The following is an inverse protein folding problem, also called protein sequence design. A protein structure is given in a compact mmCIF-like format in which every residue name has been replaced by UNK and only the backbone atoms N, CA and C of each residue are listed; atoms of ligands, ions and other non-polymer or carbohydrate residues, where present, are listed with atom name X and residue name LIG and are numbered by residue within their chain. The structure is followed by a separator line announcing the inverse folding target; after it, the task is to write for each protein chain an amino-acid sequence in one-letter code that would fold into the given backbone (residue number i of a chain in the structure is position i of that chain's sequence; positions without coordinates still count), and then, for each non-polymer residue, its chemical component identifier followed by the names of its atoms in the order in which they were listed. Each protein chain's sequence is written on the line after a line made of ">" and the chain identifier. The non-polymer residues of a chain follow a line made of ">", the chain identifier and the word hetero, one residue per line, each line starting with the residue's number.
data_IF_836202719806
#
_entry.id   IF_836202719806
#
_cell.length_a   1.000
_cell.length_b   1.000
_cell.length_c   1.000
_cell.angle_alpha   90.00
_cell.angle_beta   90.00
_cell.angle_gamma   90.00
#
_symmetry.space_group_name_H-M   'P 1'
#
loop_
_entity.id
_entity.type
_entity.pdbx_description
1 polymer ?
#
# COMPACT_ATOMS: atom_id res chain seq x y z
N UNK A 1 3.87 8.28 23.52
CA UNK A 1 3.06 8.46 22.32
C UNK A 1 3.70 7.30 21.56
N UNK A 2 3.27 6.26 21.10
CA UNK A 2 4.12 5.60 19.83
C UNK A 2 4.26 6.16 19.04
N UNK A 3 5.49 6.06 18.55
CA UNK A 3 5.85 7.00 17.36
C UNK A 3 5.28 6.35 15.72
N UNK A 4 4.35 7.14 15.04
CA UNK A 4 4.11 6.46 13.88
C UNK A 4 5.41 5.68 13.09
N UNK A 5 5.32 4.39 12.31
CA UNK A 5 6.34 4.08 11.72
C UNK A 5 6.22 3.06 10.51
N UNK A 6 6.63 3.61 9.77
CA UNK A 6 7.00 2.55 8.12
C UNK A 6 7.42 2.08 8.13
N UNK A 7 7.75 0.78 6.94
CA UNK A 7 8.66 -0.16 6.35
C UNK A 7 9.64 0.98 5.92
N UNK A 8 11.00 0.55 5.87
CA UNK A 8 11.93 1.23 5.02
C UNK A 8 11.68 0.94 3.55
N UNK A 9 11.49 1.72 2.71
CA UNK A 9 11.62 1.72 1.28
C UNK A 9 12.90 1.44 0.45
N UNK A 10 13.10 0.58 0.36
CA UNK A 10 14.64 0.25 -0.22
C UNK A 10 14.93 0.99 -2.00
N UNK A 11 13.86 1.71 -2.73
CA UNK A 11 13.84 2.24 -3.43
C UNK A 11 13.47 3.97 -3.52
N UNK A 12 13.81 4.49 -2.43
CA UNK A 12 14.35 6.17 -2.53
C UNK A 12 15.93 6.34 -2.96
N UNK A 13 15.65 6.42 -4.18
CA UNK A 13 16.60 7.19 -4.89
C UNK A 13 16.99 8.12 -5.29
N UNK A 14 17.62 9.34 -5.43
CA UNK A 14 18.08 10.52 -6.61
C UNK A 14 19.62 10.23 -7.29
N UNK A 15 19.22 11.05 -8.54
CA UNK A 15 20.79 11.11 -9.34
C UNK A 15 21.63 12.77 -9.23
N UNK A 16 20.42 13.51 -7.48
CA UNK A 16 20.70 14.74 -7.99
C UNK A 16 22.16 14.88 -7.15
N UNK A 17 23.37 15.92 -7.90
CA UNK A 17 24.66 15.76 -7.71
C UNK A 17 24.40 16.12 -5.77
N UNK A 18 24.18 17.04 -5.78
CA UNK A 18 24.25 17.61 -4.35
C UNK A 18 23.50 16.18 -3.24
N UNK A 19 22.48 15.28 -3.50
CA UNK A 19 22.05 13.86 -2.66
C UNK A 19 23.57 13.40 -2.77
N UNK A 20 24.33 13.23 -3.80
CA UNK A 20 25.46 12.22 -3.93
C UNK A 20 26.46 12.27 -3.19
N UNK A 21 26.54 13.87 -3.11
CA UNK A 21 27.84 14.72 -2.00
C UNK A 21 27.66 14.68 -0.74
N UNK A 22 26.40 14.75 -0.26
CA UNK A 22 25.85 14.43 0.99
C UNK A 22 25.87 13.51 1.43
N UNK A 23 25.61 11.82 0.32
CA UNK A 23 26.19 10.85 0.96
C UNK A 23 27.30 10.76 1.22
N UNK A 24 28.21 11.11 0.28
CA UNK A 24 30.29 10.71 0.14
C UNK A 24 30.52 11.52 1.15
N UNK A 25 30.13 12.78 1.62
CA UNK A 25 30.13 13.24 3.10
C UNK A 25 30.22 12.35 4.37
N UNK A 26 29.11 12.04 3.92
CA UNK A 26 28.59 10.80 5.46
C UNK A 26 29.43 9.58 5.44
N UNK A 27 29.63 9.01 4.40
CA UNK A 27 30.45 8.31 3.89
C UNK A 27 31.87 8.27 3.98
N UNK A 28 32.30 9.01 4.08
CA UNK A 28 33.81 9.45 4.05
C UNK A 28 34.13 9.55 5.66
N UNK A 29 33.37 10.33 6.34
CA UNK A 29 33.46 10.91 7.50
C UNK A 29 33.45 9.76 8.38
N UNK A 30 31.94 8.72 8.63
CA UNK A 30 32.01 7.84 9.04
C UNK A 30 32.19 6.23 8.90
N UNK A 31 32.44 6.23 7.76
CA UNK A 31 33.48 4.88 7.43
C UNK A 31 34.44 4.99 6.45
N UNK A 32 35.63 5.46 6.96
CA UNK A 32 36.72 5.93 6.55
C UNK A 32 36.91 4.43 6.04
N UNK A 33 36.96 3.56 6.30
CA UNK A 33 37.37 2.19 5.47
C UNK A 33 37.07 1.80 4.54
N UNK A 34 35.53 1.61 4.67
CA UNK A 34 34.92 1.25 3.55
C UNK A 34 34.82 2.06 2.42
N UNK A 35 35.31 3.40 2.64
CA UNK A 35 35.34 4.63 1.71
C UNK A 35 36.68 4.17 0.91
N UNK A 36 37.99 3.76 1.60
CA UNK A 36 38.62 3.09 1.02
C UNK A 36 39.00 2.25 0.10
N UNK A 37 38.06 1.09 0.01
CA UNK A 37 37.99 -0.27 -0.15
C UNK A 37 37.99 -0.49 -1.48
N UNK A 38 37.81 -1.51 -2.09
CA UNK A 38 37.78 -1.69 -3.39
C UNK A 38 36.86 -1.11 -4.17
N UNK A 39 36.67 -0.86 -5.43
CA UNK A 39 35.63 -0.31 -6.45
C UNK A 39 34.07 -0.96 -6.17
N UNK A 40 34.06 -2.11 -6.09
CA UNK A 40 33.31 -3.14 -6.07
C UNK A 40 32.58 -2.93 -4.57
N UNK A 41 33.23 -2.98 -3.91
CA UNK A 41 32.42 -3.05 -2.07
C UNK A 41 32.03 -1.88 -2.00
N UNK A 42 33.04 -0.44 -2.25
CA UNK A 42 32.84 0.68 -1.87
C UNK A 42 31.34 1.00 -2.52
N UNK A 43 30.96 0.90 -4.03
CA UNK A 43 29.81 0.96 -4.72
C UNK A 43 28.83 0.69 -3.84
N UNK A 44 28.43 -0.97 -3.88
CA UNK A 44 27.74 -1.36 -2.82
C UNK A 44 27.23 -1.10 -1.77
N UNK A 45 28.35 -0.86 -0.92
CA UNK A 45 28.35 0.17 0.42
C UNK A 45 27.56 1.26 0.63
N UNK A 46 28.08 2.01 -0.73
CA UNK A 46 27.39 3.38 -0.49
C UNK A 46 25.90 3.44 -1.21
N UNK A 47 25.51 2.48 -2.34
CA UNK A 47 24.33 2.04 -2.59
C UNK A 47 23.43 1.76 -1.30
N UNK A 48 23.54 1.07 -0.19
CA UNK A 48 22.85 0.70 0.64
C UNK A 48 23.31 1.95 1.87
N UNK A 49 24.26 2.84 1.95
CA UNK A 49 24.26 4.13 3.25
C UNK A 49 22.90 4.91 2.55
N UNK A 50 23.36 5.21 0.55
CA UNK A 50 21.98 6.21 -0.20
C UNK A 50 20.95 5.76 0.55
N UNK A 51 20.60 5.03 0.04
CA UNK A 51 19.06 4.57 0.55
C UNK A 51 18.54 4.69 1.38
N UNK A 52 19.22 4.02 2.79
CA UNK A 52 18.81 4.26 4.45
C UNK A 52 18.81 5.98 4.46
N UNK A 53 19.99 6.67 4.03
CA UNK A 53 19.66 8.51 4.54
C UNK A 53 18.55 8.81 3.86
N UNK A 54 18.55 8.82 2.45
CA UNK A 54 17.13 9.45 1.52
C UNK A 54 15.96 8.98 2.18
N UNK A 55 15.98 7.78 2.79
CA UNK A 55 14.71 7.10 2.92
C UNK A 55 14.45 8.02 4.34
N UNK A 56 15.61 7.81 5.19
CA UNK A 56 15.45 8.55 6.67
C UNK A 56 15.09 10.39 6.17
N UNK A 57 15.06 10.65 5.41
CA UNK A 57 15.67 12.47 5.26
C UNK A 57 13.61 12.57 4.81
N UNK A 58 13.40 11.70 3.61
CA UNK A 58 11.92 11.74 3.46
C UNK A 58 10.83 11.35 4.47
N UNK A 59 11.75 10.62 5.40
CA UNK A 59 10.01 10.32 6.28
C UNK A 59 10.55 11.59 7.71
N UNK A 60 11.97 11.93 7.84
CA UNK A 60 11.99 13.24 8.44
C UNK A 60 10.78 14.42 8.14
N UNK A 61 11.03 14.80 6.84
CA UNK A 61 10.60 15.53 6.04
C UNK A 61 9.16 15.57 5.92
N UNK A 62 8.74 14.20 6.14
CA UNK A 62 7.14 14.08 6.19
C UNK A 62 6.46 14.13 7.82
N UNK A 63 7.63 12.93 8.58
CA UNK A 63 6.84 13.88 9.95
C UNK A 63 7.97 13.61 10.72
N UNK A 64 8.72 14.93 11.39
CA UNK A 64 9.89 14.60 12.94
C UNK A 64 9.55 13.45 13.28
N UNK A 65 8.78 13.32 14.09
CA UNK A 65 8.19 12.07 14.91
C UNK A 65 8.29 10.68 14.49
N UNK A 66 8.09 10.66 13.17
CA UNK A 66 7.63 9.05 12.21
C UNK A 66 9.05 8.41 12.33
N UNK A 67 9.72 6.83 12.46
CA UNK A 67 10.42 5.78 12.65
C UNK A 67 10.31 4.83 11.32
N UNK A 68 11.56 4.48 10.86
CA UNK A 68 11.38 3.45 10.14
C UNK A 68 11.71 2.41 10.77
N UNK A 69 10.61 1.63 9.74
CA UNK A 69 11.36 0.00 11.04
C UNK A 69 12.01 -1.16 9.70
N UNK A 70 12.85 -1.20 10.34
CA UNK A 70 14.25 -2.17 9.67
C UNK A 70 14.12 -3.83 10.39
N UNK A 71 14.71 -4.63 9.15
CA UNK A 71 15.07 -5.92 9.29
C UNK A 71 16.18 -5.79 9.78
N UNK A 72 16.68 -6.05 10.71
CA UNK A 72 18.23 -6.51 11.88
C UNK A 72 18.96 -8.19 11.33
N UNK A 73 18.33 -8.67 10.41
CA UNK A 73 18.58 -10.48 10.26
C UNK A 73 19.28 -10.37 8.59
N UNK A 74 19.65 -11.31 8.08
CA UNK A 74 20.22 -11.40 6.59
C UNK A 74 18.66 -11.92 5.82
N UNK A 75 17.84 -12.77 6.74
CA UNK A 75 16.91 -12.65 6.02
C UNK A 75 15.33 -12.04 5.34
N UNK A 76 15.84 -10.74 5.73
CA UNK A 76 15.10 -9.82 5.16
C UNK A 76 15.53 -8.74 4.18
N UNK A 77 17.01 -9.10 3.65
CA UNK A 77 17.83 -8.93 2.66
C UNK A 77 18.00 -9.89 1.44
N UNK A 78 17.09 -9.71 0.27
CA UNK A 78 17.48 -10.79 -0.66
C UNK A 78 17.53 -10.07 -1.60
N UNK A 79 18.76 -10.45 -2.05
CA UNK A 79 19.67 -9.07 -2.82
C UNK A 79 19.08 -9.28 -4.02
N UNK A 80 19.23 -11.04 -4.68
CA UNK A 80 18.76 -10.81 -6.02
C UNK A 80 17.60 -10.83 -6.74
N UNK A 81 16.84 -11.18 -5.63
CA UNK A 81 14.95 -10.30 -5.94
C UNK A 81 14.79 -9.34 -7.07
N UNK A 82 13.81 -9.57 -7.61
CA UNK A 82 13.22 -8.65 -8.64
C UNK A 82 12.51 -7.28 -7.89
N UNK A 83 12.32 -7.91 -6.83
CA UNK A 83 11.37 -6.68 -5.90
C UNK A 83 12.33 -5.91 -4.97
N UNK A 84 13.95 -5.77 -4.89
CA UNK A 84 14.93 -5.23 -4.56
C UNK A 84 16.18 -4.67 -5.99
N UNK A 85 15.24 -4.17 -6.43
CA UNK A 85 16.16 -3.07 -7.66
C UNK A 85 17.35 -2.81 -7.73
N UNK A 86 17.50 -2.51 -5.95
CA UNK A 86 18.97 -1.50 -6.01
C UNK A 86 19.91 -3.04 -5.39
N UNK A 87 19.75 -4.01 -5.41
CA UNK A 87 20.23 -4.86 -4.37
C UNK A 87 20.59 -4.38 -3.18
N UNK A 88 19.93 -4.16 -2.27
CA UNK A 88 20.20 -3.60 -0.98
C UNK A 88 20.46 -4.86 0.14
N UNK A 89 21.77 -4.98 0.61
CA UNK A 89 22.33 -6.47 0.88
C UNK A 89 22.14 -5.89 2.53
N UNK A 90 22.80 -6.87 2.83
CA UNK A 90 21.94 -7.75 4.78
C UNK A 90 23.47 -6.22 5.16
N UNK A 91 24.78 -5.84 4.42
CA UNK A 91 25.13 -4.89 4.61
C UNK A 91 24.53 -3.53 5.66
N UNK A 92 23.26 -3.18 5.16
CA UNK A 92 22.56 -1.90 5.48
C UNK A 92 22.71 -2.77 7.03
N UNK A 93 22.38 -3.67 7.91
CA UNK A 93 22.59 -3.98 9.58
C UNK A 93 23.63 -3.26 9.98
N UNK A 94 24.76 -2.95 9.28
CA UNK A 94 26.33 -2.88 10.01
C UNK A 94 26.32 -1.29 10.12
N UNK A 95 26.13 -0.89 8.24
CA UNK A 95 25.64 0.41 8.62
C UNK A 95 24.90 1.41 9.80
N UNK A 96 23.55 1.10 9.35
CA UNK A 96 22.34 1.13 11.12
C UNK A 96 23.51 0.95 12.26
N UNK A 97 23.90 -0.04 12.57
CA UNK A 97 24.39 -0.60 14.08
C UNK A 97 25.81 1.07 14.09
N UNK A 98 26.68 1.18 12.56
CA UNK A 98 27.71 2.04 13.28
C UNK A 98 27.09 3.72 13.00
N UNK A 99 26.02 4.30 12.44
CA UNK A 99 25.22 5.36 12.92
C UNK A 99 24.80 5.35 13.44
N UNK A 100 23.78 4.45 14.67
CA UNK A 100 23.58 4.29 15.70
C UNK A 100 24.49 4.46 17.12
N UNK A 101 25.76 3.79 16.84
CA UNK A 101 26.98 4.31 17.87
C UNK A 101 27.45 5.62 17.32
N UNK A 102 27.52 6.38 16.58
CA UNK A 102 28.23 7.74 16.43
C UNK A 102 27.28 8.77 16.54
N UNK A 103 25.78 8.23 17.07
CA UNK A 103 24.94 9.39 17.32
C UNK A 103 24.36 10.07 16.28
N UNK A 104 24.25 9.45 14.92
CA UNK A 104 23.40 10.17 13.61
C UNK A 104 22.06 9.68 13.76
N UNK A 105 21.70 8.62 14.01
CA UNK A 105 20.75 7.90 14.35
C UNK A 105 20.06 7.25 15.81
N UNK A 106 18.96 7.24 15.88
CA UNK A 106 18.34 6.89 16.96
C UNK A 106 17.97 4.78 16.60
N UNK A 107 18.13 4.09 17.27
CA UNK A 107 18.09 2.82 17.17
C UNK A 107 17.24 1.81 18.08
N UNK A 108 16.05 1.79 18.02
CA UNK A 108 14.99 1.06 19.51
C UNK A 108 14.94 -0.51 18.65
N UNK A 109 15.68 -1.58 19.68
CA UNK A 109 15.42 -2.85 18.84
C UNK A 109 13.93 -3.46 18.97
N UNK A 110 13.64 -3.97 18.18
CA UNK A 110 12.52 -4.78 17.85
C UNK A 110 12.38 -5.89 18.94
N UNK A 111 11.72 -6.71 18.47
CA UNK A 111 11.16 -8.20 19.37
C UNK A 111 10.39 -9.68 18.65
N UNK A 112 11.02 -9.92 18.83
CA UNK A 112 10.62 -11.38 17.58
C UNK A 112 9.42 -11.74 18.44
N UNK A 113 9.32 -12.24 19.76
CA UNK A 113 8.08 -12.07 20.96
C UNK A 113 6.76 -11.11 20.76
N UNK A 114 6.93 -10.15 19.90
CA UNK A 114 6.20 -8.98 19.66
C UNK A 114 6.00 -9.27 18.14
N UNK A 115 6.34 -10.16 17.42
CA UNK A 115 6.50 -9.16 15.76
C UNK A 115 6.53 -8.13 15.25
N UNK A 116 7.32 -7.02 16.54
CA UNK A 116 8.29 -5.74 15.77
C UNK A 116 9.39 -6.03 15.41
N UNK A 117 9.47 -5.13 14.55
CA UNK A 117 10.87 -5.14 13.33
C UNK A 117 11.86 -3.59 14.25
N UNK A 118 12.82 -3.49 14.47
CA UNK A 118 13.50 -2.82 15.00
C UNK A 118 13.26 -1.44 14.70
N UNK A 119 12.87 -0.29 15.09
CA UNK A 119 12.81 1.09 14.71
C UNK A 119 14.00 1.74 14.70
N UNK A 120 14.12 3.11 13.36
CA UNK A 120 15.48 3.74 13.10
C UNK A 120 14.80 5.24 13.30
N UNK A 121 15.49 6.56 13.48
CA UNK A 121 14.89 7.83 13.07
C UNK A 121 16.06 8.78 13.51
N UNK A 122 16.61 10.17 12.60
CA UNK A 122 17.46 10.45 12.66
C UNK A 122 17.66 11.62 13.70
N UNK A 123 18.81 11.47 14.55
CA UNK A 123 18.88 12.38 16.10
C UNK A 123 19.40 13.51 14.86
N UNK A 124 19.93 14.57 16.00
CA UNK A 124 20.26 15.69 16.01
C UNK A 124 21.25 15.74 15.15
N UNK A 125 22.32 15.12 14.85
CA UNK A 125 23.51 15.06 14.22
C UNK A 125 23.54 15.09 12.77
N UNK A 126 22.53 14.03 12.32
CA UNK A 126 21.78 14.11 10.98
C UNK A 126 21.08 14.47 10.90
N UNK A 127 19.89 15.44 11.45
CA UNK A 127 18.94 16.46 11.04
C UNK A 127 20.05 17.83 10.53
N UNK A 128 21.04 18.04 11.33
CA UNK A 128 22.05 19.27 11.22
C UNK A 128 22.70 18.87 9.87
N UNK A 129 22.82 17.79 9.37
CA UNK A 129 23.51 17.64 7.56
C UNK A 129 21.81 17.75 7.02
N UNK A 130 21.00 17.26 7.27
CA UNK A 130 19.61 17.28 6.53
C UNK A 130 19.09 19.01 6.26
N UNK A 131 19.07 19.65 7.20
CA UNK A 131 18.86 20.95 7.20
C UNK A 131 20.15 21.57 6.13
N UNK A 132 21.15 20.80 6.04
CA UNK A 132 22.34 21.88 4.93
C UNK A 132 22.57 21.46 3.67
N UNK A 133 21.48 20.44 3.06
CA UNK A 133 21.53 20.03 1.93
C UNK A 133 20.47 20.65 1.30
N UNK A 134 21.05 20.44 -0.56
CA UNK A 134 20.84 21.45 -1.32
C UNK A 134 20.07 20.43 -2.32
N UNK A 135 18.95 19.68 -1.94
CA UNK A 135 18.39 18.91 -2.96
C UNK A 135 16.97 18.69 -1.89
N UNK A 136 15.49 18.66 -2.41
CA UNK A 136 14.71 18.55 -1.69
C UNK A 136 14.02 16.76 -1.41
N UNK A 137 12.65 16.95 -1.24
CA UNK A 137 12.24 15.63 -1.41
C UNK A 137 10.95 15.01 -2.55
N UNK A 138 11.43 16.10 -3.46
CA UNK A 138 11.20 16.40 -5.06
C UNK A 138 12.34 15.67 -5.94
N UNK A 139 13.77 15.95 -5.20
CA UNK A 139 14.40 15.27 -6.23
C UNK A 139 14.70 14.03 -5.61
N UNK A 140 13.73 13.01 -4.88
CA UNK A 140 14.08 11.54 -4.48
C UNK A 140 12.86 11.01 -5.16
N UNK A 141 13.16 10.03 -5.93
CA UNK A 141 12.15 9.29 -6.51
C UNK A 141 12.73 7.44 -6.30
N UNK A 142 11.43 6.76 -6.69
CA UNK A 142 11.46 5.30 -6.47
C UNK A 142 11.93 5.23 -8.10
N UNK A 143 13.17 4.03 -8.44
CA UNK A 143 13.72 3.85 -9.32
C UNK A 143 12.88 3.53 -10.65
N UNK A 144 12.99 3.24 -12.07
CA UNK A 144 12.48 3.39 -13.00
C UNK A 144 12.83 1.47 -12.68
N UNK A 145 13.52 0.67 -13.08
CA UNK A 145 13.73 -0.52 -12.79
C UNK A 145 13.32 -1.02 -11.13
N UNK A 146 12.55 -0.16 -10.58
CA UNK A 146 11.41 -1.07 -9.45
C UNK A 146 10.11 -1.75 -10.15
N UNK A 147 10.43 -3.32 -9.74
CA UNK A 147 9.73 -3.90 -9.93
C UNK A 147 7.87 -3.79 -9.82
N UNK A 148 6.95 -3.33 -10.65
CA UNK A 148 5.84 -2.90 -10.55
C UNK A 148 4.35 -4.04 -10.48
N UNK A 149 5.23 -5.14 -10.97
CA UNK A 149 4.41 -6.13 -10.95
C UNK A 149 4.60 -7.35 -10.18
N UNK A 150 3.68 -7.28 -9.14
CA UNK A 150 3.91 -8.25 -8.25
C UNK A 150 3.41 -9.85 -8.27
N UNK A 151 3.84 -10.57 -8.11
CA UNK A 151 3.00 -12.06 -7.90
C UNK A 151 3.70 -12.40 -6.52
N UNK A 152 2.23 -12.83 -5.76
CA UNK A 152 2.15 -13.49 -4.58
C UNK A 152 1.55 -14.93 -4.67
N UNK A 153 2.09 -15.68 -3.71
CA UNK A 153 1.42 -17.11 -3.01
C UNK A 153 0.75 -17.24 -2.59
N UNK A 154 0.13 -18.32 -1.86
CA UNK A 154 -1.22 -18.32 -1.28
C UNK A 154 -0.77 -17.94 -0.04
N UNK A 155 0.26 -17.99 0.95
CA UNK A 155 0.64 -17.07 1.72
C UNK A 155 0.74 -15.74 1.38
N UNK A 156 0.41 -14.98 0.66
CA UNK A 156 0.78 -13.81 0.22
C UNK A 156 2.16 -13.19 0.15
N UNK A 157 3.04 -14.25 0.08
CA UNK A 157 4.56 -14.09 -0.02
C UNK A 157 4.62 -13.76 -1.36
N UNK A 158 5.26 -12.29 -1.78
CA UNK A 158 6.06 -12.17 -2.92
C UNK A 158 6.90 -13.02 -3.51
N UNK A 159 6.91 -13.47 -4.53
CA UNK A 159 7.80 -14.70 -5.07
C UNK A 159 8.01 -13.71 -6.66
N UNK A 160 9.73 -15.06 -6.90
CA UNK A 160 9.88 -14.85 -8.42
C UNK A 160 8.81 -15.26 -10.06
N UNK A 161 9.04 -14.86 -10.76
CA UNK A 161 8.38 -15.50 -11.78
C UNK A 161 8.79 -15.50 -13.33
N UNK A 162 9.07 -16.25 -13.97
CA UNK A 162 9.60 -16.01 -15.24
C UNK A 162 8.94 -14.98 -16.25
N UNK A 163 10.15 -14.26 -17.06
CA UNK A 163 9.02 -13.07 -17.99
C UNK A 163 8.58 -13.67 -18.64
N UNK A 164 7.41 -13.04 -19.49
CA UNK A 164 6.71 -13.48 -20.51
C UNK A 164 6.48 -11.84 -21.81
N UNK A 165 6.11 -12.12 -22.67
CA UNK A 165 5.97 -10.92 -23.34
C UNK A 165 5.04 -10.00 -23.47
N UNK A 166 3.67 -10.66 -22.63
CA UNK A 166 2.10 -9.82 -22.14
C UNK A 166 2.53 -9.56 -20.36
N UNK A 167 3.78 -9.78 -19.81
CA UNK A 167 4.49 -9.42 -18.35
C UNK A 167 5.24 -8.08 -18.79
N UNK A 168 6.21 -8.01 -19.45
CA UNK A 168 7.01 -7.50 -20.20
C UNK A 168 5.72 -5.80 -21.11
N UNK A 169 4.62 -6.29 -21.63
CA UNK A 169 4.28 -5.08 -21.62
C UNK A 169 2.87 -4.12 -20.77
N UNK A 170 2.84 -5.45 -19.87
CA UNK A 170 2.19 -4.58 -18.67
C UNK A 170 3.09 -3.78 -17.47
N UNK A 171 3.97 -4.32 -17.64
CA UNK A 171 5.11 -3.74 -17.01
C UNK A 171 5.49 -1.98 -18.01
N UNK A 172 5.68 -2.25 -18.78
CA UNK A 172 6.37 -0.72 -19.47
C UNK A 172 4.99 0.12 -19.47
N UNK A 173 3.88 -0.47 -19.52
CA UNK A 173 2.35 0.80 -19.98
C UNK A 173 2.27 0.83 -18.40
N UNK A 174 2.66 0.40 -16.99
CA UNK A 174 2.85 0.75 -16.15
C UNK A 174 3.96 1.57 -15.22
N UNK A 175 4.92 1.12 -15.71
CA UNK A 175 6.16 2.17 -15.57
C UNK A 175 5.97 3.72 -16.03
N UNK A 176 5.43 3.48 -17.62
CA UNK A 176 4.64 4.79 -17.63
C UNK A 176 3.88 5.47 -17.12
N UNK A 177 2.69 4.99 -16.90
CA UNK A 177 1.78 5.49 -15.46
C UNK A 177 2.62 5.92 -14.51
N UNK A 178 3.42 5.11 -13.48
CA UNK A 178 3.94 5.67 -12.11
C UNK A 178 4.99 7.16 -12.75
N UNK A 179 5.71 6.72 -13.88
CA UNK A 179 6.60 8.11 -14.25
C UNK A 179 5.08 9.69 -14.47
N UNK A 180 3.76 9.23 -15.38
CA UNK A 180 3.03 10.32 -15.32
C UNK A 180 2.32 10.66 -13.68
N UNK A 181 2.42 9.15 -12.91
CA UNK A 181 2.05 9.66 -11.51
C UNK A 181 3.05 10.44 -10.69
N UNK A 182 4.37 10.14 -11.00
CA UNK A 182 5.17 11.09 -10.16
C UNK A 182 5.74 12.21 -10.21
N UNK A 183 5.36 12.98 -12.19
CA UNK A 183 5.58 14.02 -12.10
C UNK A 183 4.23 14.82 -12.24
N UNK A 184 2.99 14.34 -11.97
CA UNK A 184 1.48 14.71 -11.80
C UNK A 184 1.78 15.55 -9.81
N UNK A 185 1.18 16.41 -9.65
CA UNK A 185 0.71 17.65 -8.47
C UNK A 185 -0.73 16.81 -8.36
N UNK A 186 -0.39 15.79 -7.39
CA UNK A 186 -1.88 15.31 -6.59
C UNK A 186 -1.99 15.68 -5.57
N UNK A 187 -3.41 15.87 -4.42
CA UNK A 187 -3.53 16.92 -3.47
C UNK A 187 -4.64 17.13 -3.04
N UNK A 188 -5.14 17.09 -1.92
CA UNK A 188 -6.62 17.98 -0.95
C UNK A 188 -6.27 19.06 -1.05
N UNK A 189 -6.72 20.39 -1.33
CA UNK A 189 -6.51 21.65 -1.10
C UNK A 189 -6.86 22.03 0.07
N UNK A 190 -8.45 21.38 0.34
CA UNK A 190 -8.98 21.79 1.39
C UNK A 190 -8.37 21.67 3.30
N UNK A 191 -6.79 21.00 3.14
CA UNK A 191 -6.48 20.45 4.41
C UNK A 191 -6.00 21.54 4.87
N UNK A 192 -5.54 21.65 5.84
CA UNK A 192 -4.33 22.70 6.26
C UNK A 192 -3.02 22.12 6.71
N UNK A 193 -3.13 20.84 6.85
CA UNK A 193 -2.09 19.80 6.79
C UNK A 193 -2.35 18.75 6.08
N UNK A 194 -1.15 17.80 5.21
CA UNK A 194 -1.48 16.92 4.60
C UNK A 194 -1.34 15.57 5.40
N UNK A 195 -2.51 15.33 6.08
CA UNK A 195 -2.77 14.29 7.10
C UNK A 195 -4.37 14.31 7.19
N UNK A 196 -4.70 12.95 6.66
CA UNK A 196 -5.91 13.01 7.10
C UNK A 196 -6.38 11.66 8.20
N UNK A 197 -6.57 11.71 9.57
CA UNK A 197 -6.98 11.01 10.59
C UNK A 197 -8.15 9.94 10.31
N UNK A 198 -7.97 8.98 10.10
CA UNK A 198 -9.03 7.98 10.05
C UNK A 198 -9.53 7.47 11.36
N UNK A 199 -11.38 7.86 11.54
CA UNK A 199 -11.96 7.59 12.68
C UNK A 199 -11.75 6.23 13.05
N UNK A 200 -11.79 5.98 14.64
CA UNK A 200 -11.35 4.55 15.06
C UNK A 200 -9.75 4.29 14.83
N UNK A 201 -9.02 4.85 14.04
CA UNK A 201 -7.36 4.11 13.54
C UNK A 201 -6.36 5.19 14.61
N UNK A 202 -5.36 4.49 15.20
CA UNK A 202 -4.49 5.27 15.68
C UNK A 202 -3.49 5.53 14.06
N UNK A 203 -3.52 5.07 13.16
CA UNK A 203 -2.74 5.53 11.78
C UNK A 203 -3.60 6.48 10.99
N UNK A 204 -2.72 7.40 10.83
CA UNK A 204 -2.94 8.50 9.85
C UNK A 204 -2.81 8.61 8.51
N UNK A 205 -3.26 8.73 7.19
CA UNK A 205 -2.79 8.86 5.89
C UNK A 205 -2.42 10.24 5.58
N UNK A 206 -1.00 10.13 5.22
CA UNK A 206 -0.14 11.28 4.71
C UNK A 206 -0.69 11.53 3.05
N UNK A 207 -0.73 12.70 2.92
CA UNK A 207 -0.98 12.96 1.45
C UNK A 207 0.97 13.79 1.22
N UNK A 208 1.30 12.86 -0.14
CA UNK A 208 2.56 13.07 -0.31
C UNK A 208 2.89 13.26 -1.79
N UNK A 209 3.67 13.51 -2.36
CA UNK A 209 3.96 13.58 -3.83
C UNK A 209 4.82 12.23 -3.47
N UNK A 210 5.59 11.87 -2.32
CA UNK A 210 6.73 10.52 -2.43
C UNK A 210 5.93 9.04 -2.24
N UNK A 211 4.29 9.31 -2.28
CA UNK A 211 3.39 7.66 -2.20
C UNK A 211 3.02 7.64 -3.20
N UNK A 212 2.99 7.99 -4.32
CA UNK A 212 2.09 7.62 -5.64
C UNK A 212 3.02 6.20 -6.32
N UNK A 213 3.76 5.62 -6.05
CA UNK A 213 3.74 4.45 -6.82
C UNK A 213 2.74 3.14 -6.94
N UNK A 214 2.30 2.86 -8.18
CA UNK A 214 1.34 1.98 -8.18
C UNK A 214 2.31 0.84 -8.80
N UNK A 215 1.09 -0.42 -8.29
CA UNK A 215 1.53 -1.93 -8.67
C UNK A 215 0.52 -2.58 -9.06
N UNK A 216 0.98 -3.57 -10.17
CA UNK A 216 -0.15 -4.39 -10.47
C UNK A 216 0.26 -6.00 -9.66
N UNK A 217 -0.99 -6.27 -8.64
CA UNK A 217 -0.77 -7.49 -7.84
C UNK A 217 -1.49 -8.89 -8.08
N UNK A 218 -0.87 -9.60 -8.45
CA UNK A 218 -1.39 -10.56 -8.86
C UNK A 218 -1.23 -11.82 -7.49
N UNK A 219 -2.16 -12.99 -7.28
CA UNK A 219 -2.39 -13.75 -6.65
C UNK A 219 -2.31 -15.02 -7.12
N UNK A 220 -1.87 -16.33 -5.33
CA UNK A 220 -1.92 -17.71 -5.70
C UNK A 220 -1.13 -17.85 -6.68
N UNK A 221 -0.15 -17.50 -6.55
CA UNK A 221 1.20 -18.17 -7.79
C UNK A 221 0.89 -18.24 -9.50
N UNK A 222 -0.46 -17.50 -9.22
CA UNK A 222 -0.71 -17.04 -10.91
C UNK A 222 -1.26 -15.90 -11.52
N UNK A 223 -0.87 -15.61 -13.06
CA UNK A 223 -1.16 -14.08 -13.68
C UNK A 223 -2.61 -13.92 -13.61
N UNK A 224 -3.36 -15.15 -13.51
CA UNK A 224 -5.14 -15.28 -13.64
C UNK A 224 -5.59 -14.49 -12.77
N UNK A 225 -5.32 -14.38 -11.27
CA UNK A 225 -6.13 -13.70 -10.44
C UNK A 225 -5.06 -12.97 -10.06
N UNK A 226 -6.44 -11.81 -9.19
CA UNK A 226 -5.84 -10.85 -9.04
C UNK A 226 -5.60 -9.81 -10.22
N UNK A 227 -4.72 -9.39 -9.92
CA UNK A 227 -4.08 -7.82 -11.00
C UNK A 227 -5.01 -6.54 -11.30
N UNK A 228 -5.43 -6.59 -9.70
CA UNK A 228 -5.39 -4.74 -9.56
C UNK A 228 -4.24 -3.61 -9.20
N UNK A 229 -4.50 -2.42 -9.84
CA UNK A 229 -3.76 -1.63 -8.87
C UNK A 229 -3.98 -1.50 -7.59
N UNK A 230 -2.58 -1.26 -6.87
CA UNK A 230 -2.16 -1.03 -5.24
C UNK A 230 -0.96 0.00 -5.24
N UNK A 231 -1.50 1.08 -4.55
CA UNK A 231 -0.61 2.35 -4.67
C UNK A 231 -1.19 3.57 -4.10
N UNK A 232 -0.80 4.47 -4.23
CA UNK A 232 -1.45 5.50 -4.52
C UNK A 232 -2.18 5.82 -2.69
N UNK A 233 -1.81 7.34 -1.97
CA UNK A 233 -2.39 7.44 -0.67
C UNK A 233 -3.90 7.31 -1.20
N UNK A 234 -4.43 8.17 -2.12
CA UNK A 234 -5.48 8.22 -2.60
C UNK A 234 -6.69 6.81 -2.19
N UNK A 235 -5.95 5.76 -2.72
CA UNK A 235 -6.50 3.74 -2.59
C UNK A 235 -7.26 4.34 -1.01
N UNK A 236 -6.36 4.42 0.43
CA UNK A 236 -6.54 4.80 1.63
C UNK A 236 -7.68 5.82 1.88
N UNK A 237 -7.92 6.90 1.31
CA UNK A 237 -8.69 7.51 2.22
C UNK A 237 -10.35 7.19 2.10
N UNK A 238 -10.64 7.79 2.79
CA UNK A 238 -11.98 7.82 3.58
C UNK A 238 -13.23 8.57 2.27
N UNK A 239 -14.07 8.02 2.07
CA UNK A 239 -14.74 8.69 1.25
C UNK A 239 -15.42 9.36 0.95
N UNK A 240 -15.23 10.16 1.75
CA UNK A 240 -15.51 12.22 1.96
C UNK A 240 -14.60 12.66 1.42
N UNK A 241 -13.16 12.65 1.53
CA UNK A 241 -12.30 13.17 0.99
C UNK A 241 -12.05 12.76 -0.22
N UNK A 242 -12.14 12.07 -1.21
CA UNK A 242 -11.82 11.17 -2.56
C UNK A 242 -12.72 12.84 -3.37
N UNK A 243 -13.44 13.19 -3.56
CA UNK A 243 -14.35 14.06 -4.02
C UNK A 243 -13.34 15.62 -3.85
N UNK A 244 -12.32 15.83 -2.93
CA UNK A 244 -11.46 16.66 -2.46
C UNK A 244 -9.87 16.39 -3.25
N UNK A 245 -10.13 15.43 -4.19
CA UNK A 245 -8.54 15.12 -4.84
C UNK A 245 -8.59 16.07 -5.75
N UNK A 246 -7.58 16.99 -5.89
CA UNK A 246 -7.23 17.65 -6.98
C UNK A 246 -5.74 17.38 -8.06
N UNK A 247 -6.01 17.34 -9.24
CA UNK A 247 -4.84 16.89 -10.07
C UNK A 247 -4.09 18.23 -10.61
N UNK A 248 -2.99 18.11 -10.47
CA UNK A 248 -2.15 20.33 -10.97
C UNK A 248 -3.40 21.25 -10.64
N UNK A 249 -3.68 20.94 -9.62
CA UNK A 249 -4.95 22.25 -8.86
C UNK A 249 -5.92 22.43 -9.61
N UNK A 250 -6.52 21.63 -10.31
CA UNK A 250 -7.48 21.39 -11.10
C UNK A 250 -8.76 20.39 -10.38
N UNK A 251 -10.09 20.94 -10.16
CA UNK A 251 -10.59 19.72 -9.44
C UNK A 251 -10.92 18.65 -10.07
N UNK A 252 -11.17 17.38 -9.49
CA UNK A 252 -11.66 16.01 -10.50
C UNK A 252 -12.90 15.91 -10.07
N UNK A 253 -13.50 15.09 -11.31
CA UNK A 253 -14.71 14.02 -11.21
C UNK A 253 -14.57 12.88 -10.93
N UNK A 254 -14.95 12.00 -10.03
CA UNK A 254 -15.13 10.59 -9.90
C UNK A 254 -16.13 9.41 -10.45
N UNK A 255 -15.67 9.24 -11.89
CA UNK A 255 -16.42 8.33 -12.40
C UNK A 255 -16.45 6.67 -12.19
N UNK A 256 -17.48 6.27 -11.59
CA UNK A 256 -17.77 4.82 -10.65
C UNK A 256 -18.23 4.08 -11.72
N UNK A 257 -18.31 2.64 -11.11
CA UNK A 257 -19.26 1.87 -12.03
C UNK A 257 -20.33 1.09 -11.09
N UNK A 258 -21.11 1.75 -11.28
CA UNK A 258 -22.39 0.83 -10.19
C UNK A 258 -22.33 -0.64 -10.94
N UNK A 259 -22.48 -1.38 -9.04
CA UNK A 259 -22.63 -2.30 -9.25
C UNK A 259 -21.72 -3.75 -9.73
N UNK A 260 -20.44 -3.14 -9.71
CA UNK A 260 -19.14 -3.56 -10.50
C UNK A 260 -19.67 -5.11 -10.76
N UNK A 261 -19.17 -5.72 -9.31
CA UNK A 261 -19.40 -7.30 -9.18
C UNK A 261 -20.57 -7.63 -9.36
N UNK A 262 -21.81 -7.52 -9.68
CA UNK A 262 -22.88 -8.10 -9.88
C UNK A 262 -22.94 -7.98 -11.78
N UNK A 263 -22.54 -6.78 -12.17
CA UNK A 263 -22.27 -6.56 -13.35
C UNK A 263 -21.23 -7.59 -14.77
N UNK A 264 -20.03 -7.55 -14.09
CA UNK A 264 -19.15 -8.86 -14.36
C UNK A 264 -19.78 -10.22 -14.26
N UNK A 265 -20.83 -10.78 -13.51
CA UNK A 265 -21.21 -11.41 -13.42
C UNK A 265 -22.40 -11.98 -14.63
N UNK A 266 -23.34 -11.05 -14.96
CA UNK A 266 -23.95 -10.66 -16.19
C UNK A 266 -23.24 -10.63 -17.35
N UNK A 267 -22.47 -10.15 -17.31
CA UNK A 267 -21.47 -9.40 -18.68
C UNK A 267 -21.43 -10.75 -19.23
N UNK A 268 -20.03 -11.84 -18.09
CA UNK A 268 -19.44 -13.25 -18.25
C UNK A 268 -20.71 -14.12 -18.75
N UNK A 269 -22.23 -14.02 -18.30
CA UNK A 269 -22.77 -14.85 -19.07
C UNK A 269 -23.70 -14.35 -20.25
N UNK A 270 -23.56 -13.08 -20.55
CA UNK A 270 -23.76 -12.62 -21.99
C UNK A 270 -25.19 -11.86 -21.77
N UNK A 271 -25.17 -11.78 -20.61
CA UNK A 271 -26.85 -11.00 -20.14
C UNK A 271 -26.43 -9.23 -19.68
N UNK A 272 -27.51 -8.94 -19.74
CA UNK A 272 -27.89 -7.36 -19.41
C UNK A 272 -28.49 -7.35 -18.43
N UNK A 273 -28.18 -6.36 -16.51
CA UNK A 273 -29.15 -6.44 -16.22
C UNK A 273 -29.93 -5.19 -16.13
N UNK A 274 -31.35 -5.29 -15.94
CA UNK A 274 -32.73 -4.37 -16.08
C UNK A 274 -32.60 -3.26 -14.47
N UNK A 275 -32.07 -2.01 -14.74
CA UNK A 275 -32.14 -1.58 -13.83
C UNK A 275 -33.51 -1.04 -13.20
N UNK A 276 -34.59 -1.42 -14.11
CA UNK A 276 -35.89 -1.07 -13.61
C UNK A 276 -35.75 -0.55 -11.40
N UNK A 277 -34.88 -1.91 -11.04
CA UNK A 277 -34.74 -1.73 -9.30
C UNK A 277 -33.18 -1.75 -9.11
N UNK A 278 -33.15 -1.46 -7.84
CA UNK A 278 -31.89 -1.60 -7.40
C UNK A 278 -31.19 -2.69 -7.20
N UNK A 279 -29.94 -3.47 -7.99
CA UNK A 279 -29.71 -4.13 -7.63
C UNK A 279 -28.96 -4.94 -6.13
N UNK A 280 -28.77 -4.40 -4.80
CA UNK A 280 -28.45 -4.51 -3.82
C UNK A 280 -29.71 -4.50 -2.81
N UNK A 281 -31.16 -3.11 -3.61
CA UNK A 281 -32.78 -3.33 -2.43
C UNK A 281 -32.95 -5.00 -2.46
N UNK A 282 -33.16 -5.30 -1.32
CA UNK A 282 -34.12 -6.25 -0.66
C UNK A 282 -34.60 -6.30 0.73
N UNK A 283 -35.91 -5.97 0.68
CA UNK A 283 -36.64 -5.47 2.21
C UNK A 283 -36.11 -6.80 3.07
N UNK A 284 -36.10 -6.17 4.48
CA UNK A 284 -35.83 -7.01 5.52
C UNK A 284 -36.72 -6.21 6.81
N UNK A 285 -37.86 -7.32 6.79
CA UNK A 285 -38.70 -7.23 7.91
C UNK A 285 -37.97 -6.44 9.06
N UNK A 286 -37.40 -6.49 9.89
CA UNK A 286 -36.56 -5.73 10.82
C UNK A 286 -35.40 -4.60 10.67
N UNK A 287 -35.21 -3.58 9.52
CA UNK A 287 -34.81 -2.77 8.78
C UNK A 287 -35.72 -1.72 8.59
N UNK A 288 -35.52 -0.60 9.25
CA UNK A 288 -36.43 0.71 8.26
C UNK A 288 -36.02 1.46 7.47
N UNK A 289 -34.96 1.36 6.89
CA UNK A 289 -34.49 2.56 6.24
C UNK A 289 -33.78 1.57 4.47
N UNK A 290 -34.28 1.83 3.83
CA UNK A 290 -33.73 1.60 2.03
C UNK A 290 -32.63 1.66 2.25
N UNK A 291 -32.25 2.61 2.48
CA UNK A 291 -30.28 2.57 2.54
C UNK A 291 -29.76 1.72 3.54
N UNK A 292 -30.15 1.08 4.63
CA UNK A 292 -29.44 0.50 4.95
C UNK A 292 -30.04 -1.22 4.92
N UNK A 293 -31.10 -1.80 4.25
CA UNK A 293 -31.18 -2.39 3.63
C UNK A 293 -30.45 -3.10 2.19
N UNK A 294 -30.31 -2.17 1.26
CA UNK A 294 -29.60 -1.78 0.19
C UNK A 294 -28.26 -2.06 1.04
N UNK A 295 -27.66 -1.47 1.74
CA UNK A 295 -25.91 -1.60 2.25
C UNK A 295 -26.15 -3.21 2.65
N UNK A 296 -27.06 -3.60 3.65
CA UNK A 296 -26.67 -5.13 3.64
C UNK A 296 -27.18 -5.94 2.61
N UNK A 297 -27.74 -5.60 1.74
CA UNK A 297 -27.91 -6.72 0.26
C UNK A 297 -26.69 -6.93 -0.28
N UNK A 298 -25.78 -5.48 -0.39
CA UNK A 298 -24.60 -4.86 -0.92
C UNK A 298 -23.25 -5.97 -0.20
N UNK A 299 -23.11 -5.68 0.95
CA UNK A 299 -21.93 -6.01 1.74
C UNK A 299 -22.48 -8.01 1.65
N UNK A 300 -23.63 -8.44 1.88
CA UNK A 300 -24.21 -10.05 2.10
C UNK A 300 -23.49 -10.60 0.39
N UNK A 301 -23.84 -9.57 -0.55
CA UNK A 301 -24.12 -10.42 -1.92
C UNK A 301 -22.39 -10.42 -2.34
N UNK A 302 -21.60 -9.87 -1.81
CA UNK A 302 -19.99 -9.30 -2.14
C UNK A 302 -19.46 -10.48 -1.19
N UNK A 303 -19.79 -10.82 0.08
CA UNK A 303 -19.02 -11.54 0.62
C UNK A 303 -19.73 -13.12 0.10
N UNK A 304 -20.91 -13.13 -0.25
CA UNK A 304 -21.49 -14.61 -0.50
C UNK A 304 -20.49 -14.75 -1.79
N UNK A 305 -20.35 -13.90 -2.77
CA UNK A 305 -19.12 -14.08 -4.19
C UNK A 305 -18.05 -14.38 -3.60
N UNK A 306 -17.55 -14.20 -2.89
CA UNK A 306 -16.23 -14.34 -2.62
C UNK A 306 -15.43 -15.64 -1.54
N UNK A 307 -16.80 -16.27 -1.01
CA UNK A 307 -17.11 -17.35 0.13
C UNK A 307 -16.95 -18.58 -0.74
N UNK A 308 -16.06 -19.48 0.02
CA UNK A 308 -15.63 -20.69 -0.36
C UNK A 308 -17.29 -22.06 -0.46
N UNK A 309 -17.32 -21.40 0.85
CA UNK A 309 -18.48 -22.18 1.84
C UNK A 309 -19.73 -21.26 1.90
N UNK A 310 -20.91 -21.35 2.27
CA UNK A 310 -21.79 -21.22 2.42
C UNK A 310 -22.10 -20.20 4.26
N UNK A 311 -21.31 -21.46 5.16
CA UNK A 311 -21.09 -20.87 6.47
C UNK A 311 -20.14 -19.62 6.47
N UNK A 312 -18.92 -19.73 5.66
CA UNK A 312 -17.71 -19.08 5.37
C UNK A 312 -18.80 -17.64 4.83
N UNK A 313 -19.31 -17.22 4.24
CA UNK A 313 -20.06 -16.43 3.42
C UNK A 313 -20.83 -15.68 4.46
N UNK A 314 -22.08 -16.58 4.93
CA UNK A 314 -22.36 -15.67 6.37
C UNK A 314 -21.80 -15.28 7.49
N UNK A 315 -20.83 -16.02 7.88
CA UNK A 315 -20.07 -15.52 8.97
C UNK A 315 -18.86 -13.89 8.80
N UNK A 316 -18.43 -14.00 6.97
CA UNK A 316 -17.68 -12.89 6.42
C UNK A 316 -19.11 -11.78 6.29
N UNK A 317 -20.25 -11.92 5.74
CA UNK A 317 -21.57 -10.76 6.02
C UNK A 317 -21.79 -10.65 7.32
N UNK A 318 -21.80 -11.24 8.21
CA UNK A 318 -21.60 -10.71 10.05
C UNK A 318 -20.78 -9.71 10.28
N UNK A 319 -19.77 -10.00 9.91
CA UNK A 319 -18.30 -9.59 10.30
C UNK A 319 -18.49 -7.98 9.39
N UNK A 320 -18.81 -7.89 8.24
CA UNK A 320 -18.89 -6.63 7.49
C UNK A 320 -19.69 -6.02 7.86
N UNK A 321 -21.28 -6.70 8.37
CA UNK A 321 -22.04 -5.61 8.91
C UNK A 321 -22.18 -5.22 10.45
N UNK A 322 -21.26 -5.70 10.92
CA UNK A 322 -20.73 -5.16 12.52
C UNK A 322 -19.61 -4.24 12.00
N UNK A 323 -18.47 -4.00 11.09
CA UNK A 323 -17.76 -3.20 10.91
C UNK A 323 -18.60 -1.52 10.27
N UNK A 324 -19.28 -2.16 9.59
CA UNK A 324 -20.50 -0.67 8.99
C UNK A 324 -21.38 -0.35 10.11
N UNK A 325 -21.34 -0.93 11.60
CA UNK A 325 -21.82 -0.91 12.39
C UNK A 325 -23.69 -0.70 12.53
N UNK A 326 -23.97 -2.05 11.51
CA UNK A 326 -25.12 -2.42 11.24
C UNK A 326 -25.69 -3.47 12.15
N UNK A 327 -26.58 -3.20 13.35
CA UNK A 327 -26.42 -3.88 14.61
C UNK A 327 -28.26 -4.34 15.21
N UNK A 328 -28.07 -5.50 14.70
CA UNK A 328 -29.39 -6.06 15.15
C UNK A 328 -29.14 -7.31 15.83
N UNK A 329 -28.84 -7.69 17.23
CA UNK A 329 -28.44 -8.49 18.15
C UNK A 329 -28.95 -9.60 17.66
N UNK A 330 -29.05 -10.66 17.37
CA UNK A 330 -29.57 -11.59 17.15
C UNK A 330 -30.33 -12.55 15.93
N UNK A 331 -30.31 -11.23 14.74
CA UNK A 331 -31.53 -11.29 13.87
C UNK A 331 -30.77 -12.29 12.32
N UNK A 332 -29.40 -11.89 12.38
CA UNK A 332 -28.50 -12.24 11.53
C UNK A 332 -28.14 -13.64 11.61
N UNK A 333 -29.55 -14.79 11.94
CA UNK A 333 -29.18 -16.06 12.27
C UNK A 333 -28.58 -16.81 10.63
N UNK A 334 -28.19 -17.47 10.86
CA UNK A 334 -27.86 -18.43 9.44
C UNK A 334 -29.43 -18.74 9.26
N UNK A 335 -30.74 -19.20 9.76
CA UNK A 335 -31.13 -19.58 9.22
C UNK A 335 -31.90 -18.11 8.57
N UNK A 336 -31.57 -17.11 9.05
CA UNK A 336 -32.08 -15.58 8.18
C UNK A 336 -31.56 -15.65 6.93
N UNK A 337 -29.92 -15.68 7.07
CA UNK A 337 -28.84 -15.84 6.00
C UNK A 337 -29.51 -16.54 4.88
N UNK A 338 -29.50 -17.71 5.47
CA UNK A 338 -30.10 -18.77 4.14
C UNK A 338 -31.32 -18.34 3.67
N UNK A 339 -32.33 -17.83 4.14
CA UNK A 339 -33.74 -17.18 4.16
C UNK A 339 -33.25 -16.26 2.74
N UNK A 340 -32.35 -15.31 3.14
CA UNK A 340 -32.14 -14.07 2.37
C UNK A 340 -30.83 -14.37 0.99
N UNK A 341 -30.66 -15.68 1.21
CA UNK A 341 -30.06 -15.87 -0.07
C UNK A 341 -30.43 -16.25 -0.82
N UNK A 342 -31.65 -17.14 -0.47
CA UNK A 342 -32.97 -17.34 -1.45
C UNK A 342 -33.56 -16.12 -2.13
N UNK A 343 -33.61 -15.15 -1.12
CA UNK A 343 -34.13 -13.77 -1.80
C UNK A 343 -33.45 -13.09 -2.83
N UNK A 344 -32.17 -13.01 -2.63
CA UNK A 344 -30.80 -13.07 -3.71
C UNK A 344 -31.19 -13.58 -4.66
N UNK A 345 -31.01 -15.06 -4.64
CA UNK A 345 -31.09 -15.67 -5.92
C UNK A 345 -32.84 -15.74 -6.56
N UNK A 346 -33.33 -15.72 -5.50
CA UNK A 346 -34.76 -14.78 -6.86
C UNK A 346 -35.03 -13.38 -7.43
N UNK A 347 -34.13 -12.44 -6.88
CA UNK A 347 -33.35 -11.45 -7.93
C UNK A 347 -32.52 -11.15 -8.66
N UNK A 348 -31.44 -12.26 -8.93
CA UNK A 348 -30.13 -12.64 -9.74
C UNK A 348 -30.28 -13.84 -10.01
N UNK A 349 -31.31 -14.27 -10.59
CA UNK A 349 -31.27 -15.79 -10.82
C UNK A 349 -29.88 -16.28 -11.65
N UNK A 350 -29.53 -15.77 -12.42
CA UNK A 350 -27.85 -15.74 -12.80
C UNK A 350 -26.72 -16.16 -11.75
N UNK A 351 -26.85 -15.32 -10.94
CA UNK A 351 -26.16 -15.81 -9.75
C UNK A 351 -26.05 -16.73 -8.91
N UNK A 352 -27.02 -17.98 -8.92
CA UNK A 352 -26.96 -18.88 -8.31
C UNK A 352 -25.90 -19.97 -8.11
N UNK A 353 -25.51 -20.17 -9.14
CA UNK A 353 -24.10 -20.69 -9.52
C UNK A 353 -22.68 -20.48 -8.79
N UNK A 354 -23.03 -19.46 -8.65
CA UNK A 354 -21.94 -18.46 -7.95
C UNK A 354 -22.36 -17.98 -6.39
N UNK A 355 -23.06 -18.13 -6.07
CA UNK A 355 -23.10 -17.88 -4.28
C UNK A 355 -23.61 -19.38 -3.34
#
# INVERSE_FOLDING_TARGET
>A
MENISRPLDVHKWSDHPEANKFVDVVFESYFPQQFKSNRSSRKSFRTDLKVLLLDLYVSWNEDPKQTIGVGMSNSFYKMDSRYNALHISYKLISIIKELSKTGLIGLKPGSEWSGKVSRIWPKAKLIKLFEGVKFGVEDIKPLVERECIILRNKNKKDIEYEEADYIHQMREHLRDYNELLHRTFIDIPSLDKPIIQKKGDKNSIRITQNNKFVRRIFHNSTFKEGGRYYGGWWQNIPKEFRREIYINDTPTIEDDYSALHLMLVYSKLGLEYDWKEDPYHIPIEFINSEEEERLVGKLFLLTALNAKTKQSGFKAARSEFTDNDIRYPGKFTDKFLNNYLNKVINKHPPLEEYL
#
